data_IF_168473536183
#
_entry.id   IF_168473536183
#
_cell.length_a   1.000
_cell.length_b   1.000
_cell.length_c   1.000
_cell.angle_alpha   90.00
_cell.angle_beta   90.00
_cell.angle_gamma   90.00
#
_symmetry.space_group_name_H-M   'P 1'
#
loop_
_entity.id
_entity.type
_entity.pdbx_description
1 polymer ?
#
# COMPACT_ATOMS: atom_id res chain seq x y z
N UNK A 1 63.74 -64.38 23.73
CA UNK A 1 65.30 -63.47 23.69
C UNK A 1 64.73 -62.04 23.62
N UNK A 2 64.80 -60.97 23.97
CA UNK A 2 65.03 -59.73 23.41
C UNK A 2 63.86 -58.97 22.80
N UNK A 3 63.28 -58.01 24.00
CA UNK A 3 63.14 -56.76 24.22
C UNK A 3 63.46 -55.76 23.20
N UNK A 4 62.70 -54.78 22.70
CA UNK A 4 63.27 -53.42 22.72
C UNK A 4 61.55 -52.89 22.18
N UNK A 5 61.22 -51.81 23.48
CA UNK A 5 60.91 -50.33 23.83
C UNK A 5 60.64 -49.81 22.00
N UNK A 6 59.52 -48.71 21.99
CA UNK A 6 59.58 -47.57 21.79
C UNK A 6 58.34 -46.86 21.88
N UNK A 7 58.27 -45.89 22.30
CA UNK A 7 57.95 -44.80 22.51
C UNK A 7 56.51 -44.31 21.88
N UNK A 8 55.47 -43.36 22.67
CA UNK A 8 54.39 -43.15 22.00
C UNK A 8 55.07 -41.85 21.16
N UNK A 9 54.61 -41.70 20.28
CA UNK A 9 54.53 -40.24 19.63
C UNK A 9 52.86 -39.30 20.23
N UNK A 10 53.40 -38.44 20.49
CA UNK A 10 52.05 -37.16 21.31
C UNK A 10 51.78 -36.66 19.94
N UNK A 11 50.48 -36.60 19.28
CA UNK A 11 49.58 -35.65 18.23
C UNK A 11 49.39 -34.85 18.92
N UNK A 12 50.01 -33.44 18.45
CA UNK A 12 49.62 -32.14 19.28
C UNK A 12 48.46 -31.44 18.23
N UNK A 13 47.14 -32.23 18.57
CA UNK A 13 45.77 -31.35 17.61
C UNK A 13 46.02 -29.97 17.66
N UNK A 14 46.53 -29.27 16.84
CA UNK A 14 46.06 -27.97 16.73
C UNK A 14 44.66 -27.66 16.11
N UNK A 15 44.01 -27.06 17.43
CA UNK A 15 42.80 -27.05 17.04
C UNK A 15 42.76 -25.24 16.65
N UNK A 16 42.63 -25.21 15.29
CA UNK A 16 42.34 -24.11 14.33
C UNK A 16 40.96 -22.99 14.29
N UNK A 17 40.52 -22.28 15.59
CA UNK A 17 39.47 -21.85 15.60
C UNK A 17 39.50 -20.89 14.73
N UNK A 18 38.54 -21.38 13.41
CA UNK A 18 38.00 -20.14 12.65
C UNK A 18 36.80 -19.78 12.64
N UNK A 19 37.48 -18.46 13.10
CA UNK A 19 36.19 -17.09 13.69
C UNK A 19 35.34 -16.82 12.46
N UNK A 20 34.09 -17.68 12.55
CA UNK A 20 33.45 -17.22 11.20
C UNK A 20 32.81 -15.61 11.64
N UNK A 21 33.04 -14.70 10.99
CA UNK A 21 32.27 -13.35 11.00
C UNK A 21 31.20 -13.56 10.35
N UNK A 22 30.17 -13.50 11.47
CA UNK A 22 28.52 -13.85 10.43
C UNK A 22 28.39 -12.70 9.62
N UNK A 23 28.00 -12.47 8.86
CA UNK A 23 27.47 -10.76 7.85
C UNK A 23 26.43 -10.27 8.69
N UNK A 24 26.30 -9.23 9.18
CA UNK A 24 25.18 -8.52 9.72
C UNK A 24 24.42 -8.73 8.86
N UNK A 25 23.14 -8.76 8.32
CA UNK A 25 22.30 -8.84 7.66
C UNK A 25 21.68 -7.43 7.74
N UNK A 26 22.16 -6.32 7.29
CA UNK A 26 21.80 -4.98 6.94
C UNK A 26 20.02 -5.26 6.53
N UNK A 27 19.37 -5.39 7.69
CA UNK A 27 17.66 -5.18 7.33
C UNK A 27 17.63 -4.00 6.54
N UNK A 28 17.47 -4.37 5.53
CA UNK A 28 16.36 -2.71 4.62
C UNK A 28 15.44 -2.39 5.34
N UNK A 29 15.36 -1.75 5.94
CA UNK A 29 14.03 -0.56 6.30
C UNK A 29 13.33 -0.45 5.10
N UNK A 30 12.29 -1.16 4.80
CA UNK A 30 11.56 -0.60 3.15
C UNK A 30 10.79 0.68 4.31
N UNK A 31 10.96 1.98 3.59
CA UNK A 31 10.47 3.24 3.61
C UNK A 31 8.88 3.21 4.51
N UNK A 32 8.27 3.74 5.45
CA UNK A 32 7.05 3.40 5.84
C UNK A 32 6.30 4.06 4.84
N UNK A 33 4.93 3.07 4.34
CA UNK A 33 4.14 3.61 3.38
C UNK A 33 3.23 4.68 3.79
N UNK A 34 2.74 5.82 2.64
CA UNK A 34 2.42 7.35 3.20
C UNK A 34 1.75 7.06 2.09
N UNK A 35 0.76 8.18 2.22
CA UNK A 35 0.05 8.47 0.81
C UNK A 35 0.29 10.48 1.16
N UNK A 36 0.24 10.81 0.11
CA UNK A 36 0.18 12.50 0.56
C UNK A 36 -1.09 13.05 -0.15
N UNK A 37 -1.67 13.50 0.65
CA UNK A 37 -2.87 14.38 0.00
C UNK A 37 -2.62 16.20 -0.25
N UNK A 38 -3.13 16.34 -1.35
CA UNK A 38 -2.76 17.39 -1.74
C UNK A 38 -3.91 18.19 -2.93
N UNK A 39 -3.50 19.56 -2.67
CA UNK A 39 -4.03 20.39 -3.98
C UNK A 39 -5.19 21.24 -2.88
N UNK A 40 -6.69 20.91 -4.02
CA UNK A 40 -8.01 21.78 -3.63
C UNK A 40 -8.34 20.89 -2.34
N UNK A 41 -7.77 20.58 -1.08
CA UNK A 41 -8.13 20.14 0.06
C UNK A 41 -8.05 21.41 0.95
N UNK A 42 -8.61 21.24 2.19
CA UNK A 42 -8.18 22.38 3.72
C UNK A 42 -7.09 22.34 4.34
N UNK A 43 -6.79 20.88 4.45
CA UNK A 43 -5.50 20.81 5.10
C UNK A 43 -4.43 19.51 4.48
N UNK A 44 -3.61 20.09 3.41
CA UNK A 44 -2.80 18.95 3.17
C UNK A 44 -2.14 18.52 3.66
N UNK A 45 -1.60 17.30 3.41
CA UNK A 45 -1.01 16.44 4.61
C UNK A 45 -0.41 15.18 4.07
N UNK A 46 0.39 14.38 4.86
CA UNK A 46 0.98 13.03 4.13
C UNK A 46 0.06 11.87 5.59
N UNK A 47 -0.40 10.68 5.33
CA UNK A 47 -0.64 10.35 5.86
C UNK A 47 -0.28 9.13 5.78
N UNK A 48 0.09 8.40 7.50
CA UNK A 48 0.72 7.41 7.97
C UNK A 48 0.14 6.00 7.57
N UNK A 49 0.71 4.88 7.75
CA UNK A 49 0.16 3.53 8.27
C UNK A 49 -1.25 3.72 9.17
N UNK A 50 -0.40 4.11 10.22
CA UNK A 50 -1.38 3.92 11.40
C UNK A 50 -2.16 4.80 11.39
N UNK A 51 -2.51 5.44 11.06
CA UNK A 51 -3.78 6.51 10.89
C UNK A 51 -4.97 6.35 9.63
N UNK A 52 -4.13 5.74 8.63
CA UNK A 52 -4.75 4.86 7.60
C UNK A 52 -5.79 3.58 8.43
N UNK A 53 -4.62 2.70 9.39
CA UNK A 53 -5.62 1.79 10.07
C UNK A 53 -6.66 1.57 10.92
N UNK A 54 -6.70 3.41 11.84
CA UNK A 54 -7.30 3.64 12.84
C UNK A 54 -9.10 3.76 12.06
N UNK A 55 -8.87 4.13 10.34
CA UNK A 55 -10.33 4.40 9.69
C UNK A 55 -11.33 2.93 9.56
N UNK A 56 -12.43 3.69 9.51
CA UNK A 56 -13.47 2.37 9.35
C UNK A 56 -13.06 1.51 8.13
N UNK A 57 -13.01 0.22 8.17
CA UNK A 57 -12.35 -0.37 6.96
C UNK A 57 -13.50 -1.33 6.95
N UNK A 58 -13.91 -1.62 5.43
CA UNK A 58 -14.97 -2.53 4.58
C UNK A 58 -14.08 -3.37 3.83
N UNK A 59 -15.34 -4.29 3.23
CA UNK A 59 -14.91 -5.57 2.51
C UNK A 59 -15.72 -4.94 1.19
N UNK A 60 -15.00 -5.66 0.05
CA UNK A 60 -15.64 -5.26 -1.15
C UNK A 60 -15.54 -6.76 -1.96
N UNK A 61 -15.74 -7.01 -2.50
CA UNK A 61 -15.97 -8.08 -3.58
C UNK A 61 -16.10 -7.93 -4.82
N UNK A 62 -14.92 -8.05 -5.35
CA UNK A 62 -14.98 -7.76 -7.18
C UNK A 62 -14.16 -8.88 -7.98
N UNK A 63 -14.13 -8.89 -9.41
CA UNK A 63 -13.56 -9.63 -9.89
C UNK A 63 -12.64 -8.91 -10.86
N UNK A 64 -11.25 -9.30 -10.29
CA UNK A 64 -9.97 -9.29 -10.83
C UNK A 64 -9.66 -9.31 -12.33
N UNK A 65 -8.74 -8.67 -12.53
CA UNK A 65 -8.32 -8.80 -13.94
C UNK A 65 -8.03 -10.53 -14.52
N UNK A 66 -7.70 -11.19 -13.33
CA UNK A 66 -7.33 -12.57 -13.72
C UNK A 66 -8.92 -13.13 -14.12
N UNK A 67 -9.29 -12.44 -14.09
CA UNK A 67 -11.52 -13.22 -14.14
C UNK A 67 -12.36 -13.69 -12.70
N UNK A 68 -11.22 -13.77 -11.74
CA UNK A 68 -11.31 -14.37 -10.45
C UNK A 68 -12.10 -13.28 -9.51
N UNK A 69 -13.10 -14.17 -8.56
CA UNK A 69 -13.45 -12.86 -7.47
C UNK A 69 -12.43 -12.75 -5.86
N UNK A 70 -12.20 -11.99 -5.95
CA UNK A 70 -11.82 -11.70 -4.78
C UNK A 70 -12.17 -10.62 -3.77
N UNK A 71 -12.42 -10.44 -2.06
CA UNK A 71 -12.20 -10.10 -1.08
C UNK A 71 -11.62 -8.86 -1.16
N UNK A 72 -11.37 -7.67 -1.46
CA UNK A 72 -10.50 -6.36 -0.67
C UNK A 72 -11.24 -5.80 0.37
N UNK A 73 -10.12 -5.51 1.27
CA UNK A 73 -10.67 -4.62 2.60
C UNK A 73 -9.36 -3.57 2.94
N UNK A 74 -10.09 -2.77 3.03
CA UNK A 74 -9.77 -1.54 2.96
C UNK A 74 -10.67 0.02 3.37
N UNK A 75 -9.99 0.71 3.68
CA UNK A 75 -10.79 2.33 3.92
C UNK A 75 -11.42 2.80 2.80
N UNK A 76 -12.74 3.52 2.92
CA UNK A 76 -13.42 4.07 2.01
C UNK A 76 -12.62 5.56 1.60
N UNK A 77 -12.68 5.51 0.13
CA UNK A 77 -11.44 6.33 -0.48
C UNK A 77 -12.51 8.24 0.03
N UNK A 78 -13.53 8.14 -0.06
CA UNK A 78 -13.91 9.34 0.60
C UNK A 78 -13.95 9.90 1.92
N UNK A 79 -13.49 8.52 2.91
CA UNK A 79 -12.84 8.74 4.65
C UNK A 79 -11.72 9.33 4.56
N UNK A 80 -11.14 8.67 3.67
CA UNK A 80 -9.54 9.22 3.52
C UNK A 80 -9.17 10.41 2.88
N UNK A 81 -10.23 11.10 1.55
CA UNK A 81 -10.31 12.29 1.39
C UNK A 81 -11.07 13.38 2.85
N UNK A 82 -11.53 12.97 3.43
CA UNK A 82 -12.35 13.82 4.67
C UNK A 82 -11.10 14.30 5.70
N UNK A 83 -10.10 13.46 5.66
CA UNK A 83 -9.06 13.84 6.33
C UNK A 83 -8.32 15.21 6.17
N UNK A 84 -7.81 14.96 5.31
CA UNK A 84 -7.86 16.61 4.32
C UNK A 84 -8.68 17.39 3.99
N UNK A 85 -10.29 17.61 4.55
CA UNK A 85 -10.82 18.15 3.97
C UNK A 85 -11.33 18.95 2.98
N UNK A 86 -11.39 17.92 2.08
CA UNK A 86 -11.80 17.80 0.23
C UNK A 86 -13.37 17.69 0.41
N UNK A 87 -13.60 18.60 -0.81
CA UNK A 87 -15.07 18.71 -0.66
C UNK A 87 -16.29 17.54 -0.33
N UNK A 88 -17.30 17.62 0.10
CA UNK A 88 -17.86 16.00 0.00
C UNK A 88 -19.74 16.16 0.35
N UNK A 89 -20.45 15.47 0.26
CA UNK A 89 -21.66 15.57 0.27
C UNK A 89 -22.22 17.16 -0.48
N UNK A 90 -23.65 17.60 0.53
CA UNK A 90 -23.56 18.92 -0.05
C UNK A 90 -22.69 20.16 -0.60
N UNK A 91 -21.36 19.76 -0.25
CA UNK A 91 -20.64 20.78 -0.79
C UNK A 91 -19.72 20.74 -2.07
N UNK A 92 -20.06 19.71 -2.75
CA UNK A 92 -19.68 19.08 -4.22
C UNK A 92 -21.20 19.52 -4.95
N UNK A 93 -21.13 21.02 -5.44
CA UNK A 93 -21.91 21.68 -5.99
C UNK A 93 -21.15 22.74 -6.86
N UNK A 94 -22.00 23.05 -8.22
CA UNK A 94 -21.83 24.23 -8.21
C UNK A 94 -19.91 24.07 -9.72
N UNK A 95 -19.03 25.09 -9.15
CA UNK A 95 -17.63 25.32 -9.81
C UNK A 95 -16.84 23.66 -8.76
N UNK A 96 -17.31 23.05 -7.61
CA UNK A 96 -17.02 22.30 -7.41
C UNK A 96 -16.81 21.13 -7.81
N UNK A 97 -18.46 20.66 -8.98
CA UNK A 97 -18.19 19.40 -10.07
C UNK A 97 -17.41 19.00 -10.78
N UNK A 98 -16.46 20.49 -10.91
CA UNK A 98 -15.31 20.26 -12.02
C UNK A 98 -14.18 20.34 -11.40
N UNK A 99 -14.02 19.67 -10.31
CA UNK A 99 -13.37 19.17 -9.11
C UNK A 99 -12.93 17.76 -9.37
N UNK A 100 -11.51 17.39 -9.46
CA UNK A 100 -11.66 16.01 -9.96
C UNK A 100 -10.03 15.32 -8.48
N UNK A 101 -10.13 13.96 -8.26
CA UNK A 101 -9.00 13.34 -7.86
C UNK A 101 -8.59 12.90 -8.69
N UNK A 102 -6.77 13.64 -8.64
CA UNK A 102 -6.12 12.90 -9.60
C UNK A 102 -5.17 11.57 -8.29
N UNK A 103 -4.93 10.37 -8.53
CA UNK A 103 -4.26 9.21 -8.02
C UNK A 103 -3.19 8.91 -8.75
N UNK A 104 -2.15 8.96 -7.67
CA UNK A 104 -0.80 8.56 -8.37
C UNK A 104 -0.07 7.40 -8.09
N UNK A 105 0.42 6.45 -8.76
CA UNK A 105 1.15 5.20 -8.53
C UNK A 105 2.57 5.58 -7.99
N UNK A 106 3.18 4.82 -7.31
CA UNK A 106 5.44 4.93 -7.01
C UNK A 106 5.63 5.01 -8.28
N UNK A 107 5.40 4.34 -9.41
CA UNK A 107 5.62 4.22 -11.18
C UNK A 107 5.18 5.84 -12.20
N UNK A 108 4.41 6.64 -11.45
CA UNK A 108 4.10 7.82 -12.24
C UNK A 108 2.66 7.48 -12.83
N UNK A 109 2.31 6.70 -12.67
CA UNK A 109 0.96 6.18 -13.26
C UNK A 109 -0.06 6.78 -12.48
N UNK A 110 -1.16 7.57 -13.33
CA UNK A 110 -2.42 8.17 -12.64
C UNK A 110 -3.55 7.93 -13.30
N UNK A 111 -4.71 7.82 -12.39
CA UNK A 111 -5.65 7.89 -12.71
C UNK A 111 -6.81 9.10 -12.31
N UNK A 112 -7.77 9.58 -13.16
CA UNK A 112 -8.71 10.49 -12.51
C UNK A 112 -10.01 9.80 -11.91
N UNK A 113 -10.74 10.74 -11.12
CA UNK A 113 -11.96 10.37 -10.05
C UNK A 113 -12.59 11.87 -10.71
N UNK A 114 -13.64 11.75 -10.82
CA UNK A 114 -14.45 13.03 -10.27
C UNK A 114 -14.76 12.90 -8.53
N UNK A 115 -15.16 13.89 -8.51
CA UNK A 115 -15.50 13.92 -7.06
C UNK A 115 -16.59 13.79 -6.48
N UNK A 116 -17.76 13.48 -7.29
CA UNK A 116 -19.23 13.16 -6.91
C UNK A 116 -19.00 11.38 -7.76
N UNK A 117 -18.28 11.13 -8.05
CA UNK A 117 -18.29 9.41 -8.14
C UNK A 117 -17.62 8.66 -7.22
N UNK A 118 -17.20 9.74 -6.32
CA UNK A 118 -16.32 8.91 -4.54
C UNK A 118 -17.12 9.27 -3.71
N UNK A 119 -18.13 10.28 -4.28
CA UNK A 119 -19.23 10.32 -2.67
C UNK A 119 -20.50 9.75 -2.94
N UNK A 120 -20.87 9.37 -1.73
CA UNK A 120 -21.70 7.83 -1.53
C UNK A 120 -23.62 8.90 -1.93
N UNK A 121 -23.48 10.18 -2.00
CA UNK A 121 -24.30 10.97 -2.14
C UNK A 121 -24.62 10.99 -3.38
N UNK A 122 -23.88 10.72 -4.10
CA UNK A 122 -23.73 11.03 -5.74
C UNK A 122 -23.86 9.52 -6.77
N UNK A 123 -22.91 8.55 -5.85
CA UNK A 123 -22.63 7.29 -6.19
C UNK A 123 -23.03 5.85 -5.56
N UNK A 124 -24.16 4.68 -6.14
CA UNK A 124 -23.82 3.61 -5.12
C UNK A 124 -22.40 3.06 -4.95
N UNK A 125 -21.17 3.62 -5.30
CA UNK A 125 -19.82 2.22 -5.63
C UNK A 125 -19.09 3.22 -4.72
N UNK A 126 -18.78 2.11 -4.10
CA UNK A 126 -17.72 2.64 -2.84
C UNK A 126 -16.15 2.05 -3.35
N UNK A 127 -15.15 3.36 -3.77
CA UNK A 127 -13.79 3.37 -3.89
C UNK A 127 -13.17 2.80 -2.66
N UNK A 128 -12.39 1.70 -2.72
CA UNK A 128 -11.76 1.58 -1.59
C UNK A 128 -10.15 1.95 -1.52
N UNK A 129 -9.50 2.45 -1.00
CA UNK A 129 -8.17 2.15 -0.73
C UNK A 129 -7.85 0.74 0.19
N UNK A 130 -7.70 0.36 -0.66
CA UNK A 130 -7.22 -1.75 -0.07
C UNK A 130 -5.19 -1.41 0.35
N UNK A 131 -5.61 -2.32 1.48
CA UNK A 131 -4.25 -3.31 1.67
C UNK A 131 -4.18 -4.44 1.81
N UNK A 132 -5.66 -5.39 1.92
CA UNK A 132 -5.37 -6.77 2.26
C UNK A 132 -6.46 -7.16 0.62
N UNK A 133 -6.05 -8.27 0.23
CA UNK A 133 -6.85 -9.03 -0.82
C UNK A 133 -6.90 -10.75 -0.01
N UNK A 134 -8.42 -11.00 0.17
CA UNK A 134 -8.32 -12.26 0.55
C UNK A 134 -7.82 -12.99 1.70
N UNK A 135 -8.31 -11.72 2.75
CA UNK A 135 -7.82 -11.78 4.48
C UNK A 135 -6.26 -11.81 4.55
N UNK A 136 -5.33 -11.07 3.13
CA UNK A 136 -3.61 -11.15 3.52
C UNK A 136 -3.60 -9.61 3.02
N UNK A 137 -2.17 -9.25 3.44
CA UNK A 137 -1.80 -8.06 2.54
C UNK A 137 -1.36 -8.03 1.18
N UNK A 138 -1.82 -7.09 0.54
CA UNK A 138 -1.71 -6.56 -0.97
C UNK A 138 -0.25 -7.50 -1.35
N UNK A 139 -0.38 -8.62 -2.60
CA UNK A 139 0.90 -8.50 -3.20
C UNK A 139 1.92 -7.33 -3.28
N UNK A 140 3.57 -7.44 -3.06
CA UNK A 140 4.18 -6.26 -3.67
C UNK A 140 4.42 -6.14 -4.38
N UNK A 141 4.03 -6.45 -5.74
CA UNK A 141 3.51 -5.57 -7.32
C UNK A 141 2.15 -4.55 -7.15
N UNK A 142 1.02 -4.89 -6.27
CA UNK A 142 0.10 -4.15 -6.16
C UNK A 142 -0.08 -3.05 -4.92
N UNK A 143 0.55 -3.20 -3.61
CA UNK A 143 0.44 -2.65 -1.90
C UNK A 143 1.89 -1.94 -2.52
N UNK A 144 1.74 -1.25 -1.11
CA UNK A 144 0.69 -1.60 0.18
C UNK A 144 -0.16 -0.92 0.26
N UNK A 145 -0.64 -0.28 -0.94
CA UNK A 145 -2.08 0.01 -0.87
C UNK A 145 -2.41 0.57 -2.35
N UNK A 146 -3.48 0.14 -2.63
CA UNK A 146 -4.19 -0.10 -4.30
C UNK A 146 -5.85 0.37 -3.90
N UNK A 147 -6.05 1.31 -5.06
CA UNK A 147 -7.63 1.68 -5.13
C UNK A 147 -8.45 0.79 -6.39
N UNK A 148 -9.42 0.44 -5.70
CA UNK A 148 -10.31 -0.37 -6.01
C UNK A 148 -11.65 -0.05 -6.52
N UNK A 149 -12.05 0.07 -7.37
CA UNK A 149 -13.48 0.58 -7.95
C UNK A 149 -14.05 -0.31 -8.61
N UNK A 150 -15.07 -0.82 -7.75
CA UNK A 150 -15.96 -2.37 -7.98
C UNK A 150 -16.56 -2.97 -9.16
N UNK A 151 -17.23 -1.13 -9.61
CA UNK A 151 -18.49 -1.13 -10.68
C UNK A 151 -17.51 -1.16 -12.11
N UNK A 152 -16.70 -1.03 -12.33
CA UNK A 152 -15.62 -1.01 -13.29
C UNK A 152 -15.46 -2.55 -14.03
N UNK A 153 -15.89 -2.34 -15.58
CA UNK A 153 -15.49 -3.84 -16.14
C UNK A 153 -14.44 -3.92 -16.29
N UNK A 154 -13.07 -3.17 -16.41
CA UNK A 154 -11.93 -3.30 -16.68
C UNK A 154 -11.18 -2.17 -15.41
N UNK A 155 -10.44 -3.10 -14.48
CA UNK A 155 -9.03 -2.29 -13.29
C UNK A 155 -8.36 -1.71 -13.94
N UNK A 156 -8.52 -0.78 -14.87
CA UNK A 156 -7.91 0.58 -15.61
C UNK A 156 -7.19 1.72 -14.33
N UNK A 157 -8.56 1.80 -13.77
CA UNK A 157 -8.03 2.95 -12.53
C UNK A 157 -8.05 2.45 -11.49
N UNK A 158 -7.99 1.35 -11.12
CA UNK A 158 -7.48 0.41 -10.22
C UNK A 158 -5.47 0.52 -9.87
N UNK A 159 -5.39 2.13 -9.19
CA UNK A 159 -3.91 2.76 -9.46
C UNK A 159 -3.03 1.51 -8.09
N UNK A 160 -2.39 0.71 -7.91
CA UNK A 160 -1.60 0.33 -7.75
C UNK A 160 -0.44 0.80 -6.77
N UNK A 161 0.56 0.62 -6.13
CA UNK A 161 1.55 1.08 -5.14
C UNK A 161 0.86 2.66 -4.76
N UNK A 162 0.10 3.10 -4.85
CA UNK A 162 -0.62 4.47 -4.37
C UNK A 162 0.18 5.43 -3.65
N UNK A 163 0.81 6.59 -4.01
CA UNK A 163 1.65 7.01 -3.17
C UNK A 163 0.80 8.80 -3.02
N UNK A 164 0.26 9.22 -3.58
CA UNK A 164 -0.49 10.52 -3.71
C UNK A 164 -2.00 10.52 -4.56
N UNK A 165 -2.42 11.18 -3.38
CA UNK A 165 -3.75 11.91 -3.99
C UNK A 165 -3.77 13.76 -3.97
N UNK A 166 -4.43 13.75 -5.24
CA UNK A 166 -4.59 15.53 -5.67
C UNK A 166 -5.68 15.86 -6.16
N UNK A 167 -6.32 16.99 -5.08
CA UNK A 167 -7.65 17.41 -5.18
C UNK A 167 -7.28 18.39 -6.74
N UNK A 168 -7.33 18.50 -8.03
CA UNK A 168 -7.43 19.09 -8.68
C UNK A 168 -8.64 20.36 -9.37
N UNK A 169 -8.63 21.25 -10.00
CA UNK A 169 -9.56 21.88 -10.95
C UNK A 169 -9.22 21.43 -12.25
N UNK A 170 -10.06 21.04 -12.69
CA UNK A 170 -10.49 20.54 -14.18
C UNK A 170 -10.47 21.93 -15.04
N UNK A 171 -9.72 22.30 -15.76
CA UNK A 171 -9.60 23.84 -16.50
C UNK A 171 -10.44 23.29 -18.13
#
# INVERSE_FOLDING_TARGET
MKNLLSSPARWFWLALLAGGTLPAAYAQTTPPATIRLEGLVTTPRTLTAAELAALPHREQATTDKDGKKHIYRGVALADVLHLAGAPEGKDIHGPVLAEALVATAADGYQAVFALPEIDASFSPQTILLADQRDGQPLPAHDGPYQLIVPLEKKPARWVRQLTGLKVVKVQ
#
